data_IF_770573584797
#
_entry.id   IF_770573584797
#
_cell.length_a   1.000
_cell.length_b   1.000
_cell.length_c   1.000
_cell.angle_alpha   90.00
_cell.angle_beta   90.00
_cell.angle_gamma   90.00
#
_symmetry.space_group_name_H-M   'P 1'
#
loop_
_entity.id
_entity.type
_entity.pdbx_description
1 polymer ?
#
# COMPACT_ATOMS: atom_id res chain seq x y z
N UNK A 1 0.79 -0.89 -17.16
CA UNK A 1 0.18 -0.05 -18.22
C UNK A 1 -0.31 -1.40 -19.02
N UNK A 2 -1.05 -0.76 -19.44
CA UNK A 2 -1.93 -1.51 -21.18
C UNK A 2 -0.59 -1.75 -22.10
N UNK A 3 -0.49 -3.04 -22.82
CA UNK A 3 0.67 -3.29 -23.41
C UNK A 3 0.70 -2.62 -24.64
N UNK A 4 -0.27 -2.20 -25.46
CA UNK A 4 0.03 -1.21 -26.48
C UNK A 4 0.71 -0.09 -25.92
N UNK A 5 0.84 0.47 -24.75
CA UNK A 5 1.70 1.28 -24.17
C UNK A 5 3.17 1.17 -24.00
N UNK A 6 3.24 0.16 -23.54
CA UNK A 6 4.36 -0.96 -23.12
C UNK A 6 5.59 -1.40 -24.54
N UNK A 7 4.48 -1.49 -25.83
CA UNK A 7 5.46 -1.22 -27.40
C UNK A 7 5.40 -0.59 -27.72
N UNK A 8 4.21 0.63 -27.28
CA UNK A 8 5.13 2.14 -27.81
C UNK A 8 5.82 2.46 -27.65
N UNK A 9 6.30 2.37 -26.02
CA UNK A 9 7.60 2.74 -25.40
C UNK A 9 8.77 2.29 -25.67
N UNK A 10 8.77 0.85 -25.73
CA UNK A 10 9.70 -0.04 -26.48
C UNK A 10 10.44 0.37 -27.81
N UNK A 11 8.80 0.66 -28.30
CA UNK A 11 9.76 1.04 -29.93
C UNK A 11 9.85 2.49 -29.95
N UNK A 12 9.64 3.30 -29.24
CA UNK A 12 10.40 4.43 -28.82
C UNK A 12 11.86 4.69 -28.63
N UNK A 13 12.03 3.76 -27.38
CA UNK A 13 13.10 3.72 -26.97
C UNK A 13 14.46 3.18 -28.02
N UNK A 14 13.38 2.38 -28.91
CA UNK A 14 14.51 1.66 -29.84
C UNK A 14 14.66 2.56 -30.93
N UNK A 15 13.51 3.21 -31.34
CA UNK A 15 13.92 4.14 -32.57
C UNK A 15 14.41 5.50 -32.40
N UNK A 16 14.38 5.90 -30.93
CA UNK A 16 14.57 7.44 -30.84
C UNK A 16 15.75 7.87 -29.45
N UNK A 17 16.06 6.39 -28.81
CA UNK A 17 16.72 6.27 -27.23
C UNK A 17 15.49 7.07 -26.19
N UNK A 18 16.32 6.69 -25.18
CA UNK A 18 15.54 7.07 -24.02
C UNK A 18 15.20 8.35 -23.42
N UNK A 19 16.44 9.11 -24.05
CA UNK A 19 15.25 10.87 -23.92
C UNK A 19 14.22 11.36 -23.98
N UNK A 20 14.33 10.46 -25.63
CA UNK A 20 12.69 10.77 -26.18
C UNK A 20 11.78 10.25 -25.66
N UNK A 21 11.79 8.47 -24.99
CA UNK A 21 10.88 8.08 -24.25
C UNK A 21 10.71 8.37 -22.85
N UNK A 22 11.66 9.27 -22.02
CA UNK A 22 11.48 10.12 -21.11
C UNK A 22 10.87 11.52 -21.33
N UNK A 23 10.83 12.17 -22.43
CA UNK A 23 10.27 13.51 -22.89
C UNK A 23 8.45 12.88 -23.28
N UNK A 24 8.29 11.92 -23.81
CA UNK A 24 7.14 10.83 -24.29
C UNK A 24 5.89 10.75 -23.03
N UNK A 25 7.08 9.99 -22.13
CA UNK A 25 6.43 9.43 -20.95
C UNK A 25 5.91 10.37 -19.54
N UNK A 26 7.04 11.64 -19.85
CA UNK A 26 6.57 12.97 -19.02
C UNK A 26 5.41 13.41 -19.71
N UNK A 27 5.17 14.00 -21.19
CA UNK A 27 4.03 14.21 -21.75
C UNK A 27 2.79 13.50 -21.43
N UNK A 28 2.84 12.00 -21.47
CA UNK A 28 1.69 11.44 -21.02
C UNK A 28 1.34 11.38 -19.80
N UNK A 29 2.29 11.65 -18.69
CA UNK A 29 1.94 12.52 -17.34
C UNK A 29 0.93 13.52 -17.35
N UNK A 30 1.63 14.71 -17.87
CA UNK A 30 0.64 15.91 -18.25
C UNK A 30 -0.71 15.55 -18.76
N UNK A 31 -0.63 14.99 -19.73
CA UNK A 31 -1.92 15.01 -20.09
C UNK A 31 -2.49 14.38 -19.11
N UNK A 32 -2.68 13.22 -18.83
CA UNK A 32 -3.42 12.64 -17.61
C UNK A 32 -3.93 13.39 -16.87
N UNK A 33 -2.55 14.12 -16.04
CA UNK A 33 -3.00 15.13 -15.04
C UNK A 33 -4.20 16.18 -15.59
N UNK A 34 -4.12 16.72 -16.58
CA UNK A 34 -5.19 17.66 -17.40
C UNK A 34 -6.23 16.83 -17.76
N UNK A 35 -6.54 15.81 -17.95
CA UNK A 35 -7.76 14.96 -18.36
C UNK A 35 -8.34 14.29 -16.78
N UNK A 36 -7.54 14.63 -15.68
CA UNK A 36 -7.80 14.10 -14.23
C UNK A 36 -7.86 12.41 -14.08
N UNK A 37 -8.06 12.05 -13.17
CA UNK A 37 -7.84 10.34 -12.90
C UNK A 37 -9.45 10.03 -12.86
N UNK A 38 -9.41 9.01 -13.82
CA UNK A 38 -10.76 8.01 -14.03
C UNK A 38 -10.97 7.08 -12.55
N UNK A 39 -11.70 7.77 -11.44
CA UNK A 39 -11.44 7.32 -10.42
C UNK A 39 -12.92 6.05 -9.97
N UNK A 40 -12.83 4.99 -9.88
CA UNK A 40 -13.99 3.71 -9.31
C UNK A 40 -14.84 4.48 -8.04
N UNK A 41 -13.63 5.22 -7.01
CA UNK A 41 -13.91 5.27 -5.69
C UNK A 41 -14.19 6.73 -5.14
N UNK A 42 -14.99 7.28 -4.08
CA UNK A 42 -15.63 8.63 -3.86
C UNK A 42 -14.38 8.78 -2.96
N UNK A 43 -13.64 10.00 -2.92
CA UNK A 43 -12.78 10.88 -2.12
C UNK A 43 -13.15 11.37 -1.16
N UNK A 44 -12.93 11.30 0.43
CA UNK A 44 -13.25 12.64 1.31
C UNK A 44 -12.44 13.60 1.27
N UNK A 45 -12.86 14.68 1.37
CA UNK A 45 -12.45 15.92 1.57
C UNK A 45 -10.78 15.84 1.85
N UNK A 46 -10.38 15.70 3.14
CA UNK A 46 -8.81 14.82 3.41
C UNK A 46 -8.14 14.47 2.17
N UNK A 47 -8.64 13.32 1.68
CA UNK A 47 -7.85 12.65 0.60
C UNK A 47 -7.83 13.05 -0.23
N UNK A 48 -9.05 13.95 -0.97
CA UNK A 48 -9.02 14.67 -2.15
C UNK A 48 -7.51 15.82 -2.08
N UNK A 49 -7.46 16.54 -0.86
CA UNK A 49 -6.71 17.52 -1.00
C UNK A 49 -5.28 17.02 -1.14
N UNK A 50 -4.82 16.22 -0.28
CA UNK A 50 -3.76 14.81 -0.92
C UNK A 50 -3.24 14.95 -2.26
N UNK A 51 -4.25 14.38 -3.16
CA UNK A 51 -4.23 13.98 -4.33
C UNK A 51 -3.98 15.44 -5.46
N UNK A 52 -4.61 16.54 -4.48
CA UNK A 52 -3.91 18.35 -5.34
C UNK A 52 -3.04 18.41 -4.80
N UNK A 53 -2.36 18.62 -3.94
CA UNK A 53 -0.49 18.00 -3.45
C UNK A 53 -0.20 17.53 -3.99
N UNK A 54 -0.16 15.94 -4.89
CA UNK A 54 0.59 15.06 -5.35
C UNK A 54 0.43 15.88 -7.16
N UNK A 55 -1.01 15.96 -7.52
CA UNK A 55 -0.89 16.59 -8.77
C UNK A 55 0.09 17.94 -8.77
N UNK A 56 0.26 18.85 -8.00
CA UNK A 56 1.20 20.26 -7.97
C UNK A 56 2.50 19.27 -7.75
N UNK A 57 3.03 18.86 -7.25
CA UNK A 57 3.89 17.93 -6.96
C UNK A 57 4.66 17.17 -8.21
N UNK A 58 3.83 16.36 -8.74
CA UNK A 58 4.09 16.18 -10.10
C UNK A 58 4.27 17.19 -11.28
N UNK A 59 3.08 18.12 -11.37
CA UNK A 59 3.55 18.99 -11.86
C UNK A 59 4.91 19.94 -12.28
N UNK A 60 5.31 20.37 -10.90
CA UNK A 60 6.98 20.52 -10.40
C UNK A 60 7.86 19.79 -10.80
N UNK A 61 7.64 18.42 -10.87
CA UNK A 61 8.42 17.19 -11.45
C UNK A 61 9.09 16.83 -12.88
N UNK A 62 7.66 17.51 -13.74
CA UNK A 62 7.18 17.94 -15.41
C UNK A 62 7.84 18.96 -15.30
N UNK A 63 8.25 20.05 -14.49
CA UNK A 63 8.52 21.47 -14.86
C UNK A 63 10.01 21.01 -14.95
N UNK A 64 10.60 20.64 -14.17
CA UNK A 64 12.08 20.76 -13.50
C UNK A 64 12.42 18.86 -13.60
N UNK A 65 12.42 18.41 -14.54
CA UNK A 65 12.45 17.02 -14.64
C UNK A 65 14.31 16.38 -13.88
N UNK A 66 14.08 15.60 -13.21
CA UNK A 66 14.97 14.84 -12.61
C UNK A 66 15.99 13.75 -13.38
N UNK A 67 17.16 14.01 -13.75
CA UNK A 67 17.11 12.63 -15.24
C UNK A 67 16.97 11.72 -14.61
N UNK A 68 16.49 10.55 -15.22
CA UNK A 68 16.31 9.18 -15.38
C UNK A 68 14.82 9.65 -14.18
N UNK A 69 14.03 10.82 -14.10
CA UNK A 69 12.88 10.31 -13.36
C UNK A 69 11.63 9.57 -13.96
N UNK A 70 11.75 10.03 -15.11
CA UNK A 70 10.68 9.75 -15.96
C UNK A 70 10.57 8.10 -16.77
N UNK A 71 11.17 7.45 -16.11
CA UNK A 71 11.39 6.00 -16.23
C UNK A 71 10.22 4.77 -15.86
N UNK A 72 10.27 3.75 -16.83
CA UNK A 72 9.30 2.66 -15.98
C UNK A 72 9.87 1.92 -15.13
N UNK A 73 11.28 1.66 -14.88
CA UNK A 73 11.89 1.50 -14.65
C UNK A 73 11.85 1.94 -12.93
N UNK A 74 11.85 2.89 -12.84
CA UNK A 74 11.51 3.99 -11.51
C UNK A 74 10.02 3.83 -10.70
N UNK A 75 10.14 3.28 -9.65
CA UNK A 75 8.94 3.17 -8.59
C UNK A 75 8.07 4.48 -8.41
N UNK A 76 9.10 5.40 -8.09
CA UNK A 76 8.09 6.51 -7.54
C UNK A 76 7.52 6.71 -8.89
N UNK A 77 8.36 7.12 -9.96
CA UNK A 77 7.02 7.39 -11.37
C UNK A 77 6.15 6.33 -11.55
N UNK A 78 6.23 4.98 -11.43
CA UNK A 78 4.71 4.00 -11.93
C UNK A 78 3.80 4.55 -10.67
N UNK A 79 4.52 4.70 -9.42
CA UNK A 79 3.45 5.89 -8.35
C UNK A 79 2.83 6.48 -9.02
N UNK A 80 3.45 7.23 -9.74
CA UNK A 80 2.90 8.53 -10.15
C UNK A 80 2.03 8.13 -11.45
N UNK A 81 2.11 7.54 -12.28
CA UNK A 81 1.46 6.69 -13.57
C UNK A 81 0.22 6.04 -12.84
N UNK A 82 0.60 5.67 -11.68
CA UNK A 82 -1.06 5.01 -10.84
C UNK A 82 -1.82 5.90 -10.52
N UNK A 83 -1.16 7.09 -9.60
CA UNK A 83 -1.89 7.96 -9.10
C UNK A 83 -2.93 8.77 -10.02
N UNK A 84 -2.12 9.43 -11.22
CA UNK A 84 -2.63 10.22 -12.27
C UNK A 84 -4.12 9.29 -12.86
N UNK A 85 -3.94 7.95 -13.16
CA UNK A 85 -4.97 7.54 -13.59
C UNK A 85 -5.89 6.95 -12.70
N UNK A 86 -5.86 7.14 -11.45
CA UNK A 86 -6.83 6.97 -10.85
C UNK A 86 -6.87 5.58 -10.46
N UNK A 87 -6.16 4.91 -10.44
CA UNK A 87 -5.26 2.83 -10.05
C UNK A 87 -4.60 3.26 -8.35
N UNK A 88 -4.07 3.98 -8.35
CA UNK A 88 -3.40 4.50 -6.75
C UNK A 88 -4.18 5.73 -6.52
N UNK A 89 -4.47 5.86 -4.76
CA UNK A 89 -4.77 6.77 -4.08
C UNK A 89 -3.93 7.48 -3.03
N UNK A 90 -4.00 8.96 -3.06
CA UNK A 90 -3.14 9.48 -1.95
C UNK A 90 -3.28 8.79 -0.50
N UNK A 91 -2.82 9.00 0.56
CA UNK A 91 -3.52 8.36 1.72
C UNK A 91 -2.46 8.91 3.12
N UNK A 92 -1.40 9.62 2.60
CA UNK A 92 -0.43 9.91 3.84
C UNK A 92 0.90 8.79 2.90
N UNK A 93 1.05 8.02 4.13
CA UNK A 93 2.05 6.93 4.15
C UNK A 93 2.35 6.09 3.36
N UNK A 94 0.87 5.34 3.08
CA UNK A 94 0.59 4.81 2.30
C UNK A 94 -0.14 4.82 0.49
N UNK A 95 -0.07 4.58 -0.43
CA UNK A 95 -1.37 4.73 -1.65
C UNK A 95 -2.12 3.59 -1.37
N UNK A 96 -3.44 3.65 -1.56
CA UNK A 96 -4.31 2.99 -1.98
C UNK A 96 -4.87 2.42 -3.16
N UNK A 97 -4.64 0.60 -3.47
CA UNK A 97 -5.42 0.23 -4.75
C UNK A 97 -6.72 -0.25 -4.03
N UNK A 98 -7.96 0.83 -4.52
CA UNK A 98 -9.21 -0.08 -4.26
C UNK A 98 -9.98 -1.22 -4.86
N UNK A 99 -9.25 -1.31 -5.52
CA UNK A 99 -9.40 -3.14 -6.56
C UNK A 99 -9.15 -4.20 -5.94
N UNK A 100 -8.29 -3.91 -5.58
CA UNK A 100 -7.26 -5.43 -5.21
C UNK A 100 -8.33 -6.83 -4.51
N UNK A 101 -7.80 -7.99 -4.17
CA UNK A 101 -8.40 -8.80 -3.41
C UNK A 101 -7.22 -9.73 -2.50
N UNK A 102 -8.03 -10.29 -1.54
CA UNK A 102 -6.88 -11.63 -0.74
C UNK A 102 -7.10 -12.75 -1.63
N UNK A 103 -5.57 -12.73 -1.94
CA UNK A 103 -4.95 -14.22 -2.75
C UNK A 103 -5.31 -15.35 -2.44
N UNK A 104 -5.89 -16.36 -2.76
CA UNK A 104 -6.40 -17.63 -2.29
C UNK A 104 -5.46 -18.56 -2.09
N UNK A 105 -4.28 -18.18 -2.63
CA UNK A 105 -3.31 -18.52 -1.92
C UNK A 105 -2.98 -18.78 -0.38
N UNK A 106 -3.29 -18.11 0.33
CA UNK A 106 -2.85 -18.06 1.84
C UNK A 106 -3.78 -19.04 2.22
N UNK A 107 -4.55 -19.39 1.67
CA UNK A 107 -5.79 -20.71 1.96
C UNK A 107 -4.51 -22.35 1.69
N UNK A 108 -3.42 -21.81 1.32
CA UNK A 108 -2.03 -22.95 1.15
C UNK A 108 -1.10 -22.47 1.80
N UNK A 109 -0.84 -21.26 2.52
CA UNK A 109 0.41 -21.05 3.05
C UNK A 109 0.76 -21.21 4.38
N UNK A 110 -0.47 -21.60 5.30
CA UNK A 110 0.14 -21.78 6.62
C UNK A 110 -0.42 -22.74 6.86
N UNK A 111 -0.61 -23.86 6.46
CA UNK A 111 -1.58 -25.60 6.98
C UNK A 111 -2.90 -24.98 6.94
N UNK A 112 -3.66 -26.44 7.06
CA UNK A 112 -5.32 -26.41 7.60
C UNK A 112 -5.93 -25.51 8.31
N UNK A 113 -4.75 -25.30 9.98
CA UNK A 113 -5.38 -24.20 10.57
C UNK A 113 -5.46 -22.71 10.11
N UNK A 114 -4.49 -22.56 9.23
CA UNK A 114 -4.37 -21.20 8.95
C UNK A 114 -5.65 -20.89 7.79
N UNK A 115 -5.87 -22.22 6.76
CA UNK A 115 -7.20 -22.14 5.79
C UNK A 115 -8.11 -21.81 6.48
N UNK A 116 -8.55 -22.16 7.07
CA UNK A 116 -9.71 -22.30 7.83
C UNK A 116 -9.93 -21.00 8.82
N UNK A 117 -8.82 -20.82 9.43
CA UNK A 117 -9.11 -19.20 9.65
C UNK A 117 -9.09 -18.01 8.65
N UNK A 118 -8.66 -18.45 7.73
CA UNK A 118 -8.66 -17.81 6.87
C UNK A 118 -9.64 -17.75 5.86
N UNK A 119 -10.39 -18.62 5.81
CA UNK A 119 -11.61 -18.87 4.82
C UNK A 119 -13.14 -18.04 5.52
N UNK A 120 -12.59 -18.65 6.82
CA UNK A 120 -13.91 -17.96 8.29
C UNK A 120 -14.12 -16.31 8.11
N UNK A 121 -12.52 -15.67 7.94
CA UNK A 121 -12.10 -14.33 8.16
C UNK A 121 -12.34 -13.45 6.95
N UNK A 122 -12.14 -14.27 6.14
CA UNK A 122 -12.43 -13.56 4.49
C UNK A 122 -14.66 -13.76 4.48
N UNK A 123 -14.93 -15.08 4.42
CA UNK A 123 -16.20 -15.19 4.17
C UNK A 123 -17.56 -14.16 5.23
N UNK A 124 -16.84 -14.77 6.38
CA UNK A 124 -17.96 -14.09 7.89
C UNK A 124 -17.67 -12.64 8.09
N UNK A 125 -15.65 -12.54 8.60
CA UNK A 125 -16.15 -11.13 9.07
C UNK A 125 -15.93 -9.97 7.60
N UNK A 126 -15.39 -9.98 6.29
CA UNK A 126 -14.72 -9.75 5.28
C UNK A 126 -16.63 -9.43 4.14
N UNK A 127 -17.07 -10.82 4.28
CA UNK A 127 -17.92 -11.03 3.48
C UNK A 127 -17.77 -11.47 2.08
N UNK A 128 -16.24 -11.56 1.78
CA UNK A 128 -15.44 -12.33 0.29
C UNK A 128 -14.09 -12.07 0.54
N UNK A 129 -13.52 -11.93 -0.25
CA UNK A 129 -12.02 -11.67 -0.89
C UNK A 129 -11.50 -10.98 -1.84
N UNK A 130 -12.99 -9.97 -2.18
CA UNK A 130 -13.10 -9.26 -2.82
C UNK A 130 -13.91 -7.88 -2.68
N UNK A 131 -13.98 -6.83 -2.90
CA UNK A 131 -13.21 -5.71 -3.17
C UNK A 131 -12.18 -5.07 -1.78
N UNK A 132 -11.58 -5.39 -1.88
CA UNK A 132 -10.43 -4.74 -0.71
C UNK A 132 -9.58 -3.51 -1.35
N UNK A 133 -8.99 -2.45 0.05
CA UNK A 133 -8.18 -1.90 -0.57
C UNK A 133 -7.20 -2.30 0.10
N UNK A 134 -5.77 -2.21 -0.85
CA UNK A 134 -4.36 -2.94 -0.87
C UNK A 134 -3.61 -1.64 -0.44
N UNK A 135 -2.78 -1.73 0.66
CA UNK A 135 -1.60 -0.60 0.84
C UNK A 135 -0.84 -0.89 0.16
N UNK A 136 -0.17 0.43 -0.41
CA UNK A 136 1.13 0.37 -0.92
C UNK A 136 2.05 1.20 -0.17
N UNK A 137 3.28 0.86 0.44
CA UNK A 137 4.13 2.12 1.17
C UNK A 137 4.93 3.06 0.26
N UNK A 138 4.52 4.49 0.44
CA UNK A 138 4.67 5.80 -0.60
C UNK A 138 6.17 5.98 0.26
N UNK A 139 7.02 5.57 -0.68
CA UNK A 139 8.49 5.97 0.23
C UNK A 139 8.91 7.60 -0.08
N UNK A 140 7.75 8.35 -1.17
CA UNK A 140 8.20 9.52 -1.15
C UNK A 140 7.51 10.54 0.07
N UNK A 141 6.44 9.67 0.78
CA UNK A 141 6.01 10.13 2.16
C UNK A 141 6.76 9.49 3.28
N UNK A 142 7.91 8.84 3.39
CA UNK A 142 8.54 8.72 4.48
C UNK A 142 9.04 9.29 5.75
N UNK A 143 8.71 10.42 5.59
CA UNK A 143 8.35 11.51 6.65
C UNK A 143 7.33 11.60 7.52
N UNK A 144 6.04 11.00 6.92
CA UNK A 144 5.04 10.33 7.72
C UNK A 144 5.33 8.81 8.32
N UNK A 145 6.19 8.38 8.04
CA UNK A 145 6.60 7.06 8.49
C UNK A 145 6.76 7.06 10.06
N UNK A 146 5.92 7.05 10.78
CA UNK A 146 5.99 6.97 12.07
C UNK A 146 4.38 6.85 12.35
N UNK A 147 4.25 6.83 14.12
CA UNK A 147 2.82 6.51 14.76
C UNK A 147 1.95 7.58 14.43
N UNK A 148 1.99 8.88 14.10
CA UNK A 148 1.29 10.08 13.75
C UNK A 148 1.30 9.41 12.67
N UNK A 149 1.43 9.04 11.84
CA UNK A 149 1.08 9.15 10.26
C UNK A 149 0.46 7.96 10.25
N UNK A 150 0.64 6.82 10.66
CA UNK A 150 -0.06 5.38 10.68
C UNK A 150 -1.53 5.63 10.98
N UNK A 151 -1.85 6.59 12.56
CA UNK A 151 -3.05 7.09 13.18
C UNK A 151 -3.65 7.74 11.85
N UNK A 152 -3.13 8.97 11.43
CA UNK A 152 -3.86 9.44 10.22
C UNK A 152 -4.23 8.65 8.86
N UNK A 153 -3.36 7.93 8.38
CA UNK A 153 -3.75 6.79 7.67
C UNK A 153 -5.19 6.35 8.06
N UNK A 154 -4.77 5.52 8.88
CA UNK A 154 -5.93 4.75 9.73
C UNK A 154 -7.47 5.33 9.93
N UNK A 155 -7.49 7.05 10.24
CA UNK A 155 -8.48 7.63 10.23
C UNK A 155 -9.40 7.83 8.79
N UNK A 156 -8.13 8.22 7.77
CA UNK A 156 -8.48 8.44 6.18
C UNK A 156 -9.09 7.05 5.56
N UNK A 157 -8.59 5.93 6.02
CA UNK A 157 -9.45 4.60 5.70
C UNK A 157 -10.23 4.77 6.09
N UNK A 158 -10.76 5.00 7.31
CA UNK A 158 -12.00 5.02 8.10
C UNK A 158 -13.56 6.04 6.43
N UNK A 159 -12.21 6.62 6.43
CA UNK A 159 -13.68 8.11 5.81
C UNK A 159 -13.77 7.09 5.07
N UNK A 160 -12.63 6.92 4.10
CA UNK A 160 -12.61 6.22 2.33
C UNK A 160 -13.50 4.98 2.43
N UNK A 161 -13.46 4.27 3.36
CA UNK A 161 -14.81 2.99 3.36
C UNK A 161 -16.12 4.07 3.67
N UNK A 162 -15.97 4.93 4.57
CA UNK A 162 -17.49 5.27 4.96
C UNK A 162 -18.14 5.90 3.49
N UNK A 163 -16.99 6.62 2.48
CA UNK A 163 -18.05 7.18 1.33
C UNK A 163 -17.88 5.87 -0.11
N UNK A 164 -17.73 4.60 0.54
CA UNK A 164 -17.50 3.56 -0.84
C UNK A 164 -18.17 2.16 0.25
N UNK A 165 -19.36 2.11 -0.17
CA UNK A 165 -19.88 0.74 0.72
C UNK A 165 -19.70 -0.64 0.29
N UNK A 166 -19.17 -0.48 -1.16
CA UNK A 166 -18.47 -1.81 -1.47
C UNK A 166 -17.35 -2.48 -1.01
N UNK A 167 -16.67 -1.66 -0.75
CA UNK A 167 -15.32 -2.11 -0.21
C UNK A 167 -14.91 -2.47 1.10
N UNK A 168 -14.76 -4.15 1.34
CA UNK A 168 -15.29 -5.19 2.17
C UNK A 168 -14.22 -4.86 3.45
N UNK A 169 -13.59 -3.82 3.00
CA UNK A 169 -12.00 -4.28 3.97
C UNK A 169 -10.67 -3.22 3.21
N UNK A 170 -9.46 -3.89 4.67
CA UNK A 170 -8.26 -3.09 4.19
C UNK A 170 -7.34 -4.21 4.21
N UNK A 171 -6.14 -4.64 3.34
CA UNK A 171 -5.01 -5.63 3.24
C UNK A 171 -3.85 -4.56 3.12
N UNK A 172 -3.01 -5.58 3.88
CA UNK A 172 -1.33 -5.39 3.25
C UNK A 172 -0.46 -6.53 3.54
N UNK A 173 0.24 -6.50 2.45
CA UNK A 173 1.22 -7.65 2.84
C UNK A 173 2.67 -7.16 2.86
N UNK A 174 3.13 -7.25 3.95
CA UNK A 174 4.62 -7.08 4.39
C UNK A 174 5.49 -7.88 5.28
N UNK A 175 7.03 -7.66 5.20
CA UNK A 175 7.42 -8.11 6.59
C UNK A 175 7.55 -7.36 7.51
N UNK A 176 6.94 -6.03 7.88
CA UNK A 176 6.66 -5.49 8.88
C UNK A 176 5.18 -5.73 9.72
N UNK A 177 4.45 -6.98 9.33
CA UNK A 177 3.52 -7.61 9.67
C UNK A 177 3.73 -9.07 10.31
N UNK A 178 5.35 -9.56 10.35
CA UNK A 178 6.01 -10.49 11.13
C UNK A 178 5.95 -10.78 12.44
N UNK A 179 5.22 -11.24 12.92
CA UNK A 179 4.85 -11.21 14.57
C UNK A 179 6.36 -11.48 15.61
N UNK A 180 7.22 -12.19 14.54
CA UNK A 180 8.29 -12.35 14.95
C UNK A 180 9.53 -11.13 15.09
N UNK A 181 8.65 -10.16 14.85
CA UNK A 181 9.16 -8.84 15.07
C UNK A 181 9.11 -7.92 16.84
N UNK A 182 8.25 -8.36 17.19
CA UNK A 182 8.04 -8.28 18.37
C UNK A 182 8.84 -8.35 19.78
N UNK A 183 9.43 -9.29 19.12
CA UNK A 183 10.27 -9.98 19.86
C UNK A 183 11.61 -9.14 20.39
N UNK A 184 12.33 -8.63 19.28
CA UNK A 184 13.03 -7.85 18.71
C UNK A 184 13.31 -6.33 18.98
N UNK A 185 11.88 -5.25 19.49
CA UNK A 185 11.75 -4.44 19.65
C UNK A 185 10.48 -3.92 19.50
N UNK A 186 9.90 -2.60 19.80
CA UNK A 186 8.68 -2.39 19.18
C UNK A 186 8.42 -1.49 17.80
N UNK A 187 9.28 -1.48 16.84
CA UNK A 187 9.65 -0.44 16.24
C UNK A 187 8.73 -0.77 14.94
N UNK A 188 8.02 -1.64 15.17
CA UNK A 188 6.85 -1.59 13.93
C UNK A 188 5.23 -1.58 14.56
N UNK A 189 5.06 -1.55 15.82
CA UNK A 189 4.14 -1.46 16.57
C UNK A 189 2.76 -0.58 16.58
N UNK A 190 3.71 0.64 15.88
CA UNK A 190 2.42 1.51 15.57
C UNK A 190 1.51 1.10 14.32
N UNK A 191 2.40 0.32 13.61
CA UNK A 191 1.48 -0.33 11.79
C UNK A 191 0.72 -1.52 13.01
N UNK A 192 1.04 -2.14 13.58
CA UNK A 192 0.60 -3.65 13.67
C UNK A 192 -0.52 -3.54 14.74
N UNK A 193 -0.52 -2.45 15.96
CA UNK A 193 -1.39 -2.13 16.96
C UNK A 193 -2.19 -2.01 17.09
N UNK A 194 -2.98 -1.12 16.36
CA UNK A 194 -4.25 -0.04 16.26
C UNK A 194 -5.10 -1.39 15.06
N UNK A 195 -4.62 -2.09 14.00
CA UNK A 195 -5.53 -2.74 12.95
C UNK A 195 -5.51 -4.16 13.92
N UNK A 196 -4.01 -4.54 14.91
CA UNK A 196 -4.66 -6.18 15.49
C UNK A 196 -5.42 -5.98 16.88
N UNK A 197 -5.74 -4.92 17.34
CA UNK A 197 -6.58 -4.66 18.86
C UNK A 197 -7.86 -4.12 18.05
N UNK A 198 -7.93 -3.98 17.26
CA UNK A 198 -9.43 -3.41 16.07
C UNK A 198 -9.46 -4.58 15.36
N UNK A 199 -9.32 -6.00 15.61
CA UNK A 199 -9.84 -7.34 15.39
C UNK A 199 -9.48 -7.44 13.54
N UNK A 200 -8.50 -6.65 12.95
CA UNK A 200 -7.32 -7.54 11.64
C UNK A 200 -7.29 -8.80 12.18
N UNK A 201 -6.92 -9.45 10.85
CA UNK A 201 -6.29 -10.74 11.50
C UNK A 201 -5.05 -10.54 10.08
N UNK A 202 -4.21 -11.66 10.62
CA UNK A 202 -2.87 -11.75 9.88
C UNK A 202 -2.36 -13.13 9.82
N UNK A 203 -2.26 -13.16 8.37
CA UNK A 203 -2.27 -14.68 7.98
C UNK A 203 -0.70 -14.96 7.04
N UNK A 204 0.22 -16.08 7.61
CA UNK A 204 1.59 -16.12 6.79
C UNK A 204 1.26 -16.07 5.83
N UNK A 205 2.17 -15.31 4.45
CA UNK A 205 2.30 -15.71 3.52
C UNK A 205 3.51 -16.75 2.93
N UNK A 206 4.38 -16.28 3.74
CA UNK A 206 5.38 -17.20 3.77
C UNK A 206 6.97 -16.52 3.33
N UNK A 207 8.33 -16.99 3.16
CA UNK A 207 9.43 -16.62 3.08
C UNK A 207 9.30 -15.41 1.38
N UNK A 208 10.01 -14.73 1.02
CA UNK A 208 10.05 -14.35 -0.11
C UNK A 208 11.61 -13.17 -0.01
N UNK A 209 12.28 -14.01 -0.94
CA UNK A 209 14.35 -12.95 -1.10
C UNK A 209 13.97 -12.05 -0.62
N UNK A 210 13.03 -10.67 -1.74
CA UNK A 210 13.15 -9.44 -1.33
C UNK A 210 13.08 -9.06 -0.49
N UNK A 211 11.61 -9.47 -0.14
CA UNK A 211 11.14 -8.82 1.34
C UNK A 211 12.21 -9.02 2.65
N UNK A 212 12.51 -10.26 2.50
CA UNK A 212 13.96 -10.66 3.38
C UNK A 212 15.29 -9.93 2.97
N UNK A 213 15.62 -9.44 1.76
CA UNK A 213 16.59 -8.39 1.60
C UNK A 213 16.49 -7.17 2.17
N UNK A 214 14.93 -6.85 1.81
CA UNK A 214 14.48 -5.20 2.23
C UNK A 214 14.85 -5.20 3.95
N UNK A 215 13.84 -6.46 4.53
CA UNK A 215 13.94 -6.29 6.04
C UNK A 215 15.36 -6.44 6.66
N UNK A 216 16.69 -6.41 6.53
CA UNK A 216 17.51 -7.00 6.25
C UNK A 216 18.49 -6.00 6.52
N UNK A 217 18.19 -4.86 5.38
CA UNK A 217 19.03 -4.06 4.56
C UNK A 217 18.92 -2.76 5.69
N UNK A 218 18.75 -2.65 6.34
CA UNK A 218 18.57 -1.14 7.53
C UNK A 218 18.83 -1.50 9.05
N UNK A 219 19.08 -2.97 9.11
CA UNK A 219 18.98 -3.14 10.60
C UNK A 219 20.12 -3.82 10.73
N UNK A 220 21.19 -3.60 11.51
CA UNK A 220 22.07 -4.55 12.05
C UNK A 220 21.57 -5.62 13.12
N UNK A 221 20.86 -4.89 13.96
CA UNK A 221 20.20 -6.07 14.59
C UNK A 221 19.51 -7.54 14.10
N UNK A 222 18.67 -6.83 12.48
CA UNK A 222 18.29 -8.07 12.10
C UNK A 222 19.07 -8.88 11.60
N UNK A 223 20.04 -8.44 11.07
CA UNK A 223 21.25 -9.25 10.08
C UNK A 223 21.57 -9.93 11.15
N UNK A 224 22.21 -9.26 12.32
CA UNK A 224 22.69 -10.74 13.45
C UNK A 224 21.74 -11.89 13.87
N UNK A 225 20.70 -11.60 14.03
CA UNK A 225 19.81 -12.61 14.41
C UNK A 225 19.81 -13.43 13.02
N UNK A 226 19.95 -12.99 11.74
CA UNK A 226 19.41 -13.63 10.53
C UNK A 226 20.49 -14.77 10.50
N UNK A 227 22.10 -14.10 10.82
CA UNK A 227 23.00 -14.66 10.55
C UNK A 227 22.79 -15.79 11.67
N UNK A 228 22.82 -15.83 12.92
CA UNK A 228 22.23 -16.31 14.06
C UNK A 228 21.52 -17.75 13.87
N UNK A 229 20.73 -17.45 12.69
CA UNK A 229 19.66 -18.53 12.46
C UNK A 229 18.16 -18.29 13.50
N UNK A 230 18.16 -17.36 13.91
CA UNK A 230 17.21 -17.09 14.98
C UNK A 230 16.09 -16.13 14.54
N UNK A 231 16.06 -15.11 13.60
CA UNK A 231 15.44 -14.55 12.98
C UNK A 231 15.59 -14.62 11.34
N UNK A 232 13.90 -15.38 10.97
CA UNK A 232 14.02 -15.72 9.76
C UNK A 232 13.08 -14.71 8.97
N UNK A 233 12.72 -13.41 8.32
CA UNK A 233 11.92 -12.94 7.87
C UNK A 233 11.37 -13.33 6.92
N UNK A 234 9.50 -13.03 7.44
CA UNK A 234 8.86 -13.53 6.60
C UNK A 234 7.53 -12.63 5.78
N UNK A 235 6.73 -12.87 5.22
CA UNK A 235 5.99 -11.96 4.40
C UNK A 235 3.99 -12.41 5.51
N UNK A 236 3.76 -11.42 5.78
CA UNK A 236 2.63 -11.55 6.41
C UNK A 236 1.66 -10.88 5.72
N UNK A 237 0.55 -11.11 5.90
CA UNK A 237 -0.63 -10.28 5.34
C UNK A 237 -1.74 -10.24 6.17
N UNK A 238 -1.75 -8.76 6.43
CA UNK A 238 -2.82 -7.68 7.92
C UNK A 238 -3.81 -7.84 6.47
N UNK A 239 -5.24 -8.45 7.34
CA UNK A 239 -6.31 -8.32 6.99
C UNK A 239 -7.65 -7.53 7.89
N UNK A 240 -7.94 -6.55 7.71
CA UNK A 240 -8.64 -5.30 8.23
C UNK A 240 -10.81 -5.61 7.99
N UNK A 241 -11.29 -5.84 8.50
CA UNK A 241 -12.29 -6.14 7.77
C UNK A 241 -13.12 -4.53 8.52
N UNK A 242 -13.87 -4.07 6.84
CA UNK A 242 -14.31 -2.73 7.03
C UNK A 242 -15.80 -2.60 8.34
N UNK A 243 -16.25 -3.54 8.35
CA UNK A 243 -17.01 -3.38 10.04
C UNK A 243 -15.96 -3.33 11.48
N UNK A 244 -15.02 -4.09 11.44
CA UNK A 244 -14.01 -3.49 12.68
C UNK A 244 -13.44 -1.98 12.36
N UNK A 245 -13.04 -1.68 10.93
CA UNK A 245 -12.22 -0.60 10.63
C UNK A 245 -13.24 0.62 11.57
N UNK A 246 -14.37 0.12 10.99
CA UNK A 246 -15.19 1.88 11.14
C UNK A 246 -15.67 1.74 12.84
N UNK A 247 -15.80 0.44 12.98
CA UNK A 247 -16.31 0.48 14.49
C UNK A 247 -14.81 1.54 15.51
N UNK A 248 -13.60 0.90 14.98
CA UNK A 248 -12.37 1.69 15.46
C UNK A 248 -12.43 2.98 15.71
N UNK A 249 -12.17 2.94 14.32
CA UNK A 249 -12.79 4.73 13.94
C UNK A 249 -13.66 6.02 15.06
N UNK A 250 -15.18 5.52 14.98
CA UNK A 250 -16.71 5.41 15.93
C UNK A 250 -15.85 5.65 17.59
N UNK A 251 -14.89 4.77 18.30
CA UNK A 251 -14.47 4.32 19.45
C UNK A 251 -13.53 5.92 19.39
N UNK A 252 -12.83 6.00 18.52
CA UNK A 252 -11.60 6.57 18.83
C UNK A 252 -12.37 8.32 18.54
N UNK A 253 -13.57 8.51 17.95
CA UNK A 253 -14.18 9.90 17.67
C UNK A 253 -14.60 10.44 18.92
N UNK A 254 -15.56 9.22 19.99
CA UNK A 254 -16.71 9.32 20.73
C UNK A 254 -15.53 9.39 22.07
N UNK A 255 -13.96 9.31 22.19
CA UNK A 255 -12.89 9.62 23.51
C UNK A 255 -12.74 8.14 24.29
N UNK A 256 -13.67 6.78 23.84
CA UNK A 256 -14.15 5.68 24.61
C UNK A 256 -12.27 4.36 24.31
N UNK A 257 -11.11 4.77 23.57
CA UNK A 257 -10.58 4.13 23.28
C UNK A 257 -9.47 4.66 23.71
N UNK A 258 -8.95 4.36 25.14
CA UNK A 258 -7.82 4.15 25.78
C UNK A 258 -8.20 3.75 27.27
N UNK A 259 -8.27 2.12 27.28
CA UNK A 259 -8.44 1.64 28.48
C UNK A 259 -8.29 0.16 28.13
#
# INVERSE_FOLDING_TARGET
>A
MPDEAREMAAALETSAGSEALQAWLSLALLVMLQHGPDRSVSLPQDVAALHAAEVERMAGAIANPKPGYFSLGRPAFLRDLGLARGKLIACGVEALDPCAGVPRRLLASGGAGQAFGAAWHMLVRCGGFRQMIELHFDRQAIGDFNAEGYLLLYRRLAQVLSANPRIRGVMSASWWHDPALAAFGPDFEFINGPPRSAGAAFFRVGADPRAAADALRFSPQRRQLHAEGRYRPEVWMMVWPRKALLRWAQGMASGSALG
#
